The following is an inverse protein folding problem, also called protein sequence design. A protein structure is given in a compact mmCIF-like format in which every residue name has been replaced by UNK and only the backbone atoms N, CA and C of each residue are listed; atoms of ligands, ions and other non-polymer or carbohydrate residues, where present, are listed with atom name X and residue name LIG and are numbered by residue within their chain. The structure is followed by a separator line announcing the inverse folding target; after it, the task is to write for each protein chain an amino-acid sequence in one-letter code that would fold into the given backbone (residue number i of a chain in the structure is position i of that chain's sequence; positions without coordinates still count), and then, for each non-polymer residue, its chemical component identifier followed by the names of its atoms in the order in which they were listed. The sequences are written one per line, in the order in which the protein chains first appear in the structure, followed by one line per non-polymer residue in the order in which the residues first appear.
data_IF_653238598919
#
_entry.id   IF_653238598919
#
_cell.length_a   1.000
_cell.length_b   1.000
_cell.length_c   1.000
_cell.angle_alpha   90.00
_cell.angle_beta   90.00
_cell.angle_gamma   90.00
#
_symmetry.space_group_name_H-M   'P 1'
#
loop_
_entity.id
_entity.type
_entity.pdbx_description
1 polymer ?
#
# COMPACT_ATOMS: atom_id res chain seq x y z
N UNK A 1 -37.12 16.41 14.38
CA UNK A 1 -36.49 16.01 13.50
C UNK A 1 -35.48 15.27 14.07
N UNK A 2 -35.89 13.49 13.69
CA UNK A 2 -35.11 12.76 13.91
C UNK A 2 -33.99 12.23 13.66
N UNK A 3 -32.69 12.05 14.60
CA UNK A 3 -31.88 11.64 14.06
C UNK A 3 -31.45 10.23 13.27
N UNK A 4 -31.01 10.02 12.64
CA UNK A 4 -30.99 8.46 12.47
C UNK A 4 -29.79 7.78 12.93
N UNK A 5 -30.55 6.58 13.67
CA UNK A 5 -29.32 5.40 14.52
C UNK A 5 -28.02 5.04 13.42
N UNK A 6 -27.34 5.86 13.87
CA UNK A 6 -26.01 4.87 13.44
C UNK A 6 -25.66 3.40 14.15
N UNK A 7 -26.02 2.35 13.78
CA UNK A 7 -25.65 1.07 14.38
C UNK A 7 -26.12 -0.29 13.52
N UNK A 8 -25.53 -0.14 12.17
CA UNK A 8 -25.37 -0.97 11.34
C UNK A 8 -23.74 -1.48 11.13
N UNK A 9 -23.46 -2.39 12.41
CA UNK A 9 -22.09 -3.26 12.50
C UNK A 9 -22.00 -3.88 11.27
N UNK A 10 -20.76 -3.34 10.17
CA UNK A 10 -20.54 -3.82 9.32
C UNK A 10 -19.85 -4.84 9.98
N UNK A 11 -19.39 -6.35 9.92
CA UNK A 11 -18.84 -7.56 10.20
C UNK A 11 -16.86 -7.10 9.78
N UNK A 12 -15.96 -6.85 10.43
CA UNK A 12 -14.69 -6.83 10.14
C UNK A 12 -14.50 -8.00 10.05
N UNK A 13 -13.87 -8.77 8.80
CA UNK A 13 -13.79 -10.12 8.63
C UNK A 13 -12.35 -10.18 9.84
N UNK A 14 -12.47 -11.44 10.14
CA UNK A 14 -11.23 -12.02 11.35
C UNK A 14 -9.62 -11.75 10.44
N UNK A 15 -8.96 -10.81 11.04
CA UNK A 15 -7.76 -10.64 10.82
C UNK A 15 -6.74 -11.88 10.17
N UNK A 16 -6.88 -11.73 9.25
CA UNK A 16 -6.49 -13.83 8.67
C UNK A 16 -4.99 -13.29 8.82
N UNK A 17 -3.88 -13.25 10.26
CA UNK A 17 -2.39 -13.25 10.25
C UNK A 17 -2.14 -14.70 9.84
N UNK A 18 -1.33 -14.60 8.92
CA UNK A 18 -0.28 -15.84 8.20
C UNK A 18 0.66 -14.86 8.10
N UNK A 19 1.70 -14.66 9.20
CA UNK A 19 3.42 -14.78 8.26
C UNK A 19 3.64 -16.19 7.68
N UNK A 20 3.61 -16.05 6.38
CA UNK A 20 4.82 -16.74 5.66
C UNK A 20 6.01 -16.51 6.50
N UNK A 21 6.29 -18.24 6.92
CA UNK A 21 7.92 -17.72 7.81
C UNK A 21 8.96 -17.36 6.59
N UNK A 22 9.53 -16.44 7.04
CA UNK A 22 10.36 -15.55 5.95
C UNK A 22 11.86 -16.73 5.85
N UNK A 23 12.09 -17.04 4.57
CA UNK A 23 12.58 -18.47 4.21
C UNK A 23 14.00 -18.35 5.12
N UNK A 24 14.07 -19.49 6.23
CA UNK A 24 15.33 -19.73 6.97
C UNK A 24 16.44 -20.13 6.45
N UNK A 25 17.01 -18.83 5.73
CA UNK A 25 18.63 -19.39 4.96
C UNK A 25 19.64 -19.86 6.53
N UNK A 26 19.76 -20.59 6.32
CA UNK A 26 19.96 -21.67 7.11
C UNK A 26 21.93 -21.82 7.19
N UNK A 27 22.43 -20.16 7.49
CA UNK A 27 23.97 -20.03 7.76
C UNK A 27 23.80 -18.73 9.31
N UNK A 28 24.15 -19.12 9.97
CA UNK A 28 24.77 -18.31 11.33
C UNK A 28 24.89 -17.45 11.59
N UNK A 29 24.18 -16.65 10.90
CA UNK A 29 25.24 -14.92 10.78
C UNK A 29 24.31 -14.57 12.56
N UNK A 30 25.39 -13.81 12.71
CA UNK A 30 25.57 -12.88 14.41
C UNK A 30 24.05 -12.06 14.05
N UNK A 31 23.94 -11.62 15.31
CA UNK A 31 22.88 -10.84 15.19
C UNK A 31 23.27 -9.25 14.92
N UNK A 32 22.48 -9.08 13.44
CA UNK A 32 22.91 -7.65 12.83
C UNK A 32 22.76 -6.77 14.14
N UNK A 33 23.65 -5.97 14.58
CA UNK A 33 23.77 -5.10 15.11
C UNK A 33 22.90 -4.08 15.23
N UNK A 34 21.88 -3.57 15.80
CA UNK A 34 20.99 -2.63 15.65
C UNK A 34 21.30 -1.58 14.90
N UNK A 35 20.82 -0.95 14.27
CA UNK A 35 21.61 0.40 13.57
C UNK A 35 21.17 1.87 14.82
N UNK A 36 22.57 2.03 15.02
CA UNK A 36 22.58 3.12 16.48
C UNK A 36 21.64 4.65 15.66
N UNK A 37 20.49 4.47 15.99
CA UNK A 37 19.68 5.73 15.71
C UNK A 37 19.97 7.01 15.67
N UNK A 38 20.38 7.39 17.00
CA UNK A 38 20.96 8.41 17.51
C UNK A 38 22.08 9.22 17.44
N UNK A 39 22.31 10.27 16.80
CA UNK A 39 23.13 10.83 15.87
C UNK A 39 23.47 12.42 16.78
N UNK A 40 24.29 12.90 17.86
CA UNK A 40 24.19 14.01 18.53
C UNK A 40 24.72 15.25 17.48
N UNK A 41 25.11 14.77 16.13
CA UNK A 41 25.17 16.12 15.38
C UNK A 41 24.19 16.33 14.80
N UNK A 42 22.77 15.22 15.33
CA UNK A 42 21.67 16.15 14.03
C UNK A 42 20.81 17.29 14.91
N UNK A 43 20.56 18.06 14.18
CA UNK A 43 19.53 19.04 15.07
C UNK A 43 18.33 18.66 15.59
N UNK A 44 18.20 18.95 17.00
CA UNK A 44 17.35 18.67 17.85
C UNK A 44 15.61 19.94 17.81
N UNK A 45 16.81 21.41 17.49
CA UNK A 45 15.45 22.55 17.84
C UNK A 45 14.52 22.17 16.29
N UNK A 46 13.38 21.95 16.61
CA UNK A 46 12.18 22.38 15.39
C UNK A 46 11.83 23.11 14.70
N UNK A 47 12.05 24.38 15.24
CA UNK A 47 11.88 25.69 14.73
C UNK A 47 12.91 25.52 13.39
N UNK A 48 14.21 24.98 13.41
CA UNK A 48 15.37 24.87 12.00
C UNK A 48 14.99 23.86 11.48
N UNK A 49 14.01 23.03 11.63
CA UNK A 49 13.36 22.14 11.04
C UNK A 49 12.29 21.79 10.39
N UNK A 50 11.97 23.14 10.08
CA UNK A 50 10.41 23.46 9.45
C UNK A 50 10.29 23.16 7.99
N UNK A 51 9.46 22.53 7.25
CA UNK A 51 9.14 21.74 5.95
C UNK A 51 8.36 22.13 5.45
N UNK A 52 8.69 22.45 4.15
CA UNK A 52 7.42 22.85 2.99
C UNK A 52 6.45 22.00 2.46
N UNK A 53 5.41 22.25 2.62
CA UNK A 53 4.40 21.44 1.86
C UNK A 53 5.06 22.00 0.08
N UNK A 54 4.91 20.37 -0.48
CA UNK A 54 4.98 20.49 -2.16
C UNK A 54 3.42 19.68 -3.12
N UNK A 55 3.57 20.22 -3.88
CA UNK A 55 2.48 20.01 -4.85
C UNK A 55 2.65 18.54 -4.97
N UNK A 56 1.38 17.60 -5.39
CA UNK A 56 1.67 16.28 -5.61
C UNK A 56 2.11 16.15 -6.95
N UNK A 57 2.90 14.87 -7.76
CA UNK A 57 3.34 14.90 -8.72
C UNK A 57 2.73 14.39 -9.86
N UNK A 58 2.70 15.39 -10.84
CA UNK A 58 2.27 14.77 -12.26
C UNK A 58 3.16 13.49 -12.94
N UNK A 59 2.15 12.77 -12.31
CA UNK A 59 1.96 11.33 -13.03
C UNK A 59 2.75 10.79 -14.49
N UNK A 60 2.13 12.22 -15.28
CA UNK A 60 2.55 11.72 -16.68
C UNK A 60 4.03 12.42 -17.03
N UNK A 61 4.77 12.56 -16.15
CA UNK A 61 6.04 13.13 -16.23
C UNK A 61 6.72 12.02 -15.65
N UNK A 62 6.38 11.23 -14.64
CA UNK A 62 7.18 10.06 -14.59
C UNK A 62 6.40 8.14 -14.97
N UNK A 63 6.98 8.34 -16.64
CA UNK A 63 5.88 6.94 -16.80
C UNK A 63 6.53 5.44 -15.98
N UNK A 64 8.15 5.64 -15.53
CA UNK A 64 8.88 4.41 -14.90
C UNK A 64 7.60 4.20 -13.18
N UNK A 65 6.86 4.79 -13.41
CA UNK A 65 6.27 4.88 -12.06
C UNK A 65 5.03 3.68 -12.27
N UNK A 66 4.59 3.48 -13.34
CA UNK A 66 3.35 2.87 -14.19
C UNK A 66 4.21 1.27 -14.11
N UNK A 67 5.26 1.09 -13.66
CA UNK A 67 5.74 -0.65 -13.83
C UNK A 67 4.75 -1.77 -12.90
N UNK A 68 3.23 -1.69 -13.31
CA UNK A 68 2.64 -3.09 -12.97
C UNK A 68 3.41 -4.31 -12.93
N UNK A 69 3.43 -4.86 -11.67
CA UNK A 69 3.77 -6.21 -11.76
C UNK A 69 3.28 -7.16 -12.18
N UNK A 70 3.17 -8.41 -13.55
CA UNK A 70 2.60 -9.21 -13.93
C UNK A 70 1.92 -9.79 -12.62
N UNK A 71 0.39 -10.42 -12.82
CA UNK A 71 -0.11 -11.03 -11.94
C UNK A 71 0.56 -12.70 -12.03
N UNK A 72 0.42 -13.63 -11.16
CA UNK A 72 1.17 -14.55 -10.95
C UNK A 72 0.27 -15.73 -11.86
N UNK A 73 0.94 -16.61 -13.29
CA UNK A 73 0.26 -17.09 -13.70
C UNK A 73 -0.21 -18.23 -13.38
N UNK A 74 0.17 -18.71 -11.83
CA UNK A 74 -0.71 -19.53 -11.02
C UNK A 74 -1.97 -19.71 -10.65
N UNK A 75 -2.56 -17.70 -10.29
CA UNK A 75 -3.37 -17.45 -10.05
C UNK A 75 -4.69 -18.04 -11.23
N UNK A 76 -4.32 -17.82 -12.17
CA UNK A 76 -4.94 -17.87 -13.49
C UNK A 76 -5.57 -19.24 -13.94
N UNK A 77 -4.40 -20.45 -13.49
CA UNK A 77 -5.06 -22.17 -13.49
C UNK A 77 -5.81 -22.42 -12.44
N UNK A 78 -5.38 -21.90 -10.98
CA UNK A 78 -6.30 -22.26 -9.80
C UNK A 78 -7.46 -21.81 -10.05
N UNK A 79 -8.12 -21.01 -10.87
CA UNK A 79 -9.45 -20.42 -10.80
C UNK A 79 -10.10 -21.17 -12.05
N UNK A 80 -9.67 -21.38 -12.91
CA UNK A 80 -9.55 -22.13 -14.45
C UNK A 80 -10.63 -23.81 -13.80
N UNK A 81 -9.75 -24.31 -12.92
CA UNK A 81 -10.19 -25.83 -12.77
C UNK A 81 -11.10 -25.92 -11.85
N UNK A 82 -11.29 -24.56 -11.07
CA UNK A 82 -12.70 -24.78 -10.28
C UNK A 82 -13.82 -24.38 -11.11
N UNK A 83 -14.09 -24.12 -12.02
CA UNK A 83 -15.16 -23.76 -13.26
C UNK A 83 -15.43 -24.68 -13.77
N UNK A 84 -14.12 -25.82 -14.40
CA UNK A 84 -14.07 -26.75 -15.15
C UNK A 84 -14.88 -28.24 -14.56
N UNK A 85 -14.69 -28.20 -13.25
CA UNK A 85 -14.59 -29.68 -12.36
C UNK A 85 -16.07 -29.73 -12.50
N UNK A 86 -17.49 -28.59 -12.61
CA UNK A 86 -18.43 -29.00 -11.78
C UNK A 86 -19.27 -29.78 -12.64
N UNK A 87 -19.08 -30.39 -13.59
CA UNK A 87 -19.77 -31.61 -14.39
C UNK A 87 -19.94 -32.96 -14.12
N UNK A 88 -19.87 -33.31 -12.82
CA UNK A 88 -20.07 -34.42 -11.79
C UNK A 88 -20.79 -34.28 -10.78
N UNK A 89 -22.07 -34.42 -10.98
CA UNK A 89 -23.67 -34.17 -10.24
C UNK A 89 -23.04 -35.19 -8.96
N UNK A 90 -23.41 -34.25 -8.24
CA UNK A 90 -23.82 -34.63 -6.57
C UNK A 90 -24.45 -33.70 -5.76
N UNK A 91 -25.59 -33.24 -5.76
CA UNK A 91 -26.34 -32.86 -4.91
C UNK A 91 -26.13 -32.62 -3.39
N UNK A 92 -25.29 -31.46 -3.08
CA UNK A 92 -25.34 -30.84 -2.46
C UNK A 92 -25.10 -29.39 -1.83
N UNK A 93 -26.19 -28.67 -1.36
CA UNK A 93 -26.26 -27.36 -1.16
C UNK A 93 -25.77 -26.71 -2.48
N UNK A 94 -26.54 -25.65 -3.62
CA UNK A 94 -25.62 -25.30 -4.30
C UNK A 94 -24.79 -23.99 -3.76
N UNK A 95 -23.37 -23.45 -3.73
CA UNK A 95 -23.10 -22.22 -3.77
C UNK A 95 -22.85 -21.41 -4.40
N UNK A 96 -23.59 -20.16 -4.14
CA UNK A 96 -24.35 -19.03 -5.05
C UNK A 96 -22.94 -18.51 -5.68
N UNK A 97 -23.30 -18.33 -7.37
CA UNK A 97 -22.17 -18.02 -8.01
C UNK A 97 -21.93 -16.57 -7.40
N UNK A 98 -20.15 -16.01 -8.03
CA UNK A 98 -19.87 -14.97 -7.38
C UNK A 98 -20.80 -13.77 -8.21
N UNK A 99 -20.85 -12.84 -7.17
CA UNK A 99 -21.76 -11.56 -7.59
C UNK A 99 -20.63 -10.77 -7.60
N UNK A 100 -21.00 -9.65 -9.01
CA UNK A 100 -19.97 -9.01 -8.67
C UNK A 100 -20.07 -7.64 -8.46
N UNK A 101 -21.03 -7.49 -7.56
CA UNK A 101 -21.39 -6.59 -6.49
C UNK A 101 -21.08 -6.38 -4.98
N UNK A 102 -20.90 -7.95 -4.90
CA UNK A 102 -20.39 -8.02 -3.33
C UNK A 102 -19.12 -7.88 -3.64
N UNK A 103 -18.31 -7.04 -3.21
CA UNK A 103 -17.08 -6.32 -3.22
C UNK A 103 -16.43 -6.63 -1.56
N UNK A 104 -15.06 -7.15 -1.81
CA UNK A 104 -14.30 -7.22 -0.58
C UNK A 104 -13.33 -6.67 -0.79
N UNK A 105 -13.11 -5.04 0.18
CA UNK A 105 -11.85 -4.51 0.23
C UNK A 105 -11.04 -4.99 0.74
N UNK A 106 -9.82 -5.44 0.34
CA UNK A 106 -8.92 -6.13 0.70
C UNK A 106 -7.84 -4.64 1.04
N UNK A 107 -7.01 -4.34 2.27
CA UNK A 107 -5.91 -3.30 2.54
C UNK A 107 -4.76 -4.19 3.18
N UNK A 108 -3.59 -4.33 2.54
CA UNK A 108 -2.44 -4.85 2.89
C UNK A 108 -1.63 -4.51 3.28
N UNK A 109 -2.19 -3.85 4.70
CA UNK A 109 -1.06 -3.03 5.62
C UNK A 109 -1.36 -3.14 7.34
N UNK A 110 -1.01 -3.71 7.99
CA UNK A 110 -1.69 -3.79 9.36
C UNK A 110 -1.83 -2.17 10.06
N UNK A 111 -1.10 -1.00 9.47
CA UNK A 111 -1.09 0.74 9.67
C UNK A 111 -2.79 0.76 10.09
N UNK A 112 -3.30 0.79 10.96
CA UNK A 112 -4.83 1.24 11.34
C UNK A 112 -5.17 2.92 10.71
N UNK A 113 -4.07 3.55 10.81
CA UNK A 113 -4.36 4.55 10.07
C UNK A 113 -4.47 4.74 8.33
N UNK A 114 -3.53 4.24 8.18
CA UNK A 114 -3.98 4.02 6.28
C UNK A 114 -5.39 2.97 5.82
N UNK A 115 -5.55 1.95 6.69
CA UNK A 115 -7.13 1.09 7.25
C UNK A 115 -7.98 1.97 7.14
N UNK A 116 -8.01 2.71 8.32
CA UNK A 116 -9.20 3.73 8.64
C UNK A 116 -9.03 4.82 7.27
N UNK A 117 -8.56 5.08 6.92
CA UNK A 117 -8.93 6.19 5.76
C UNK A 117 -9.21 5.47 4.44
N UNK A 118 -8.79 4.48 4.04
CA UNK A 118 -8.88 3.35 2.87
C UNK A 118 -10.96 2.97 3.20
N UNK A 119 -10.75 2.07 4.25
CA UNK A 119 -12.46 2.22 4.71
C UNK A 119 -13.31 3.14 4.73
N UNK A 120 -12.70 4.23 5.15
CA UNK A 120 -13.68 5.52 5.54
C UNK A 120 -13.79 5.80 3.72
N UNK A 121 -13.02 5.84 2.96
CA UNK A 121 -13.15 6.74 1.34
C UNK A 121 -14.55 5.58 1.00
N UNK A 122 -13.96 4.42 1.15
CA UNK A 122 -14.99 3.05 0.15
C UNK A 122 -15.88 3.36 0.62
N UNK A 123 -16.51 3.36 1.85
CA UNK A 123 -17.34 3.18 2.46
C UNK A 123 -18.28 4.02 2.18
N UNK A 124 -18.05 5.20 2.66
CA UNK A 124 -18.85 6.62 2.03
C UNK A 124 -18.77 7.10 0.70
N UNK A 125 -18.20 6.22 -0.20
CA UNK A 125 -18.19 6.23 -2.02
C UNK A 125 -18.78 5.17 -2.44
N UNK A 126 -19.71 4.23 -1.75
CA UNK A 126 -20.24 2.92 -2.36
C UNK A 126 -21.09 3.48 -3.18
N UNK A 127 -21.44 2.91 -4.30
CA UNK A 127 -22.43 2.84 -5.09
C UNK A 127 -23.90 2.07 -4.37
N UNK A 128 -24.88 2.36 -4.31
CA UNK A 128 -26.15 1.17 -3.35
C UNK A 128 -26.47 0.69 -3.92
N UNK A 129 -26.10 -0.06 -5.04
CA UNK A 129 -25.69 -1.77 -5.51
C UNK A 129 -24.81 -2.31 -4.97
N UNK A 130 -23.69 -1.67 -4.60
CA UNK A 130 -22.94 -2.78 -3.83
C UNK A 130 -22.49 -3.03 -2.59
N UNK A 131 -22.76 -4.25 -2.21
CA UNK A 131 -22.64 -4.83 -0.87
C UNK A 131 -21.05 -5.11 -0.87
N UNK A 132 -20.33 -3.59 0.53
CA UNK A 132 -19.16 -3.93 0.57
C UNK A 132 -18.56 -4.22 2.01
N UNK A 133 -17.74 -5.43 2.21
CA UNK A 133 -17.04 -5.93 3.08
C UNK A 133 -15.31 -5.75 2.63
N UNK A 134 -14.87 -5.82 4.26
CA UNK A 134 -13.33 -5.17 4.16
C UNK A 134 -12.55 -6.58 4.93
N UNK A 135 -11.13 -6.57 4.78
CA UNK A 135 -10.60 -7.69 5.55
C UNK A 135 -8.89 -7.23 5.11
N UNK A 136 -8.34 -7.15 6.39
CA UNK A 136 -6.53 -6.68 6.57
C UNK A 136 -5.88 -8.31 5.76
N UNK A 137 -4.88 -8.02 5.36
CA UNK A 137 -4.27 -9.03 4.72
C UNK A 137 -2.70 -8.69 5.05
N UNK A 138 -1.96 -9.45 5.58
CA UNK A 138 -0.28 -8.59 5.36
C UNK A 138 0.01 -9.03 4.21
N UNK A 139 0.84 -8.30 3.45
CA UNK A 139 1.22 -8.22 1.91
C UNK A 139 2.69 -7.47 2.40
N UNK A 140 3.32 -8.17 1.67
CA UNK A 140 5.09 -7.76 1.54
C UNK A 140 5.02 -6.64 0.39
N UNK A 141 5.97 -5.37 0.37
CA UNK A 141 5.75 -4.98 -0.88
C UNK A 141 7.17 -5.26 -1.78
N UNK A 142 7.98 -5.96 -1.27
CA UNK A 142 9.25 -6.42 -1.81
C UNK A 142 10.35 -5.05 -2.31
N UNK A 143 10.11 -4.07 -1.38
CA UNK A 143 10.69 -3.56 -1.19
C UNK A 143 10.80 -2.76 -0.15
N UNK A 144 12.52 -2.45 0.30
CA UNK A 144 12.90 -1.90 1.91
C UNK A 144 12.21 -1.26 2.63
N UNK A 145 12.24 -0.79 3.79
CA UNK A 145 11.99 -0.27 4.13
C UNK A 145 11.33 1.79 4.36
N UNK A 146 12.89 2.17 3.59
CA UNK A 146 13.07 3.34 3.30
C UNK A 146 12.73 3.11 1.80
N UNK A 147 11.55 3.21 1.01
CA UNK A 147 11.83 3.55 -0.33
C UNK A 147 11.78 4.61 -1.38
N UNK A 148 12.76 4.71 -1.74
CA UNK A 148 12.96 6.13 -2.73
C UNK A 148 12.63 5.92 -4.55
N UNK A 149 12.56 7.06 -4.67
CA UNK A 149 12.12 7.28 -6.08
C UNK A 149 11.01 6.45 -7.03
N UNK A 150 10.95 5.47 -7.95
CA UNK A 150 10.12 4.53 -8.48
C UNK A 150 10.21 2.85 -7.18
N UNK A 151 11.10 2.93 -6.20
CA UNK A 151 10.75 2.01 -5.06
C UNK A 151 9.39 1.54 -4.41
N UNK A 152 8.84 3.02 -4.08
CA UNK A 152 7.78 3.79 -3.93
C UNK A 152 6.21 3.05 -4.51
N UNK A 153 6.11 3.65 -5.29
CA UNK A 153 5.15 2.90 -6.41
C UNK A 153 5.68 1.80 -6.69
N UNK A 154 6.22 0.82 -6.64
CA UNK A 154 6.71 -0.34 -7.13
C UNK A 154 6.09 -1.14 -5.73
N UNK A 155 6.82 -0.54 -4.66
CA UNK A 155 6.18 -1.29 -2.96
C UNK A 155 4.17 -1.44 -3.67
N UNK A 156 3.72 -0.45 -3.43
CA UNK A 156 2.29 -0.10 -3.55
C UNK A 156 2.04 -1.61 -4.38
N UNK A 157 2.14 -1.50 -5.70
CA UNK A 157 1.56 -2.37 -6.75
C UNK A 157 2.06 -3.29 -6.38
N UNK A 158 3.03 -4.10 -5.72
CA UNK A 158 3.38 -5.42 -4.96
C UNK A 158 2.54 -5.68 -4.06
N UNK A 159 2.34 -5.36 -2.86
CA UNK A 159 1.86 -5.29 -1.93
C UNK A 159 0.14 -5.58 -2.81
N UNK A 160 -0.43 -5.21 -3.51
CA UNK A 160 -1.69 -4.96 -3.96
C UNK A 160 -1.95 -6.44 -4.77
N UNK A 161 -0.91 -6.84 -5.64
CA UNK A 161 -0.47 -8.65 -6.77
C UNK A 161 -0.44 -9.66 -5.05
N UNK A 162 0.56 -9.07 -4.33
CA UNK A 162 0.82 -10.04 -3.24
C UNK A 162 -0.68 -10.09 -2.16
N UNK A 163 -1.11 -9.44 -2.18
CA UNK A 163 -2.94 -9.35 -1.16
C UNK A 163 -3.69 -10.35 -2.06
N UNK A 164 -3.89 -10.21 -3.21
CA UNK A 164 -4.30 -11.16 -4.02
C UNK A 164 -4.04 -12.78 -4.15
N UNK A 165 -3.13 -12.25 -4.44
CA UNK A 165 -1.88 -13.85 -4.59
C UNK A 165 -2.31 -14.73 -3.26
N UNK A 166 -2.10 -13.73 -1.79
CA UNK A 166 -2.04 -14.65 -0.38
C UNK A 166 -3.75 -15.39 -0.35
N UNK A 167 -4.86 -14.34 -0.79
CA UNK A 167 -5.70 -14.20 -0.93
C UNK A 167 -6.47 -15.93 -1.64
N UNK A 168 -5.94 -15.53 -2.69
CA UNK A 168 -6.64 -16.62 -3.83
C UNK A 168 -5.99 -17.99 -4.18
N UNK A 169 -4.52 -18.04 -2.94
CA UNK A 169 -3.88 -18.97 -3.32
C UNK A 169 -3.79 -20.11 -2.08
N UNK A 170 -4.81 -19.54 -1.06
CA UNK A 170 -5.33 -20.28 -0.13
C UNK A 170 -6.51 -20.84 -0.84
N UNK A 171 -6.92 -22.43 -0.48
CA UNK A 171 -7.82 -22.82 -0.99
C UNK A 171 -9.66 -22.85 -0.40
N UNK A 172 -8.96 -22.41 1.30
CA UNK A 172 -9.84 -22.36 1.95
C UNK A 172 -10.50 -21.24 2.52
N UNK A 173 -9.63 -20.27 1.87
CA UNK A 173 -9.90 -18.47 2.23
C UNK A 173 -10.59 -18.35 0.89
N UNK A 174 -9.92 -19.15 -0.40
CA UNK A 174 -10.91 -18.60 -1.39
C UNK A 174 -12.11 -19.50 -1.61
N UNK A 175 -12.51 -20.29 -1.06
CA UNK A 175 -13.77 -21.29 -0.89
C UNK A 175 -14.73 -20.23 -0.20
N UNK A 176 -14.44 -19.59 1.34
CA UNK A 176 -14.88 -18.83 2.36
C UNK A 176 -15.47 -17.67 1.32
N UNK A 177 -14.48 -17.08 0.58
CA UNK A 177 -14.99 -15.80 0.11
C UNK A 177 -15.99 -15.80 -1.18
N UNK A 178 -15.23 -16.82 -1.81
CA UNK A 178 -16.13 -17.12 -3.21
C UNK A 178 -17.56 -17.69 -3.29
N UNK A 179 -17.41 -19.13 -2.36
CA UNK A 179 -18.52 -19.89 -2.43
C UNK A 179 -19.69 -19.67 -1.56
N UNK A 180 -18.85 -19.24 0.25
CA UNK A 180 -19.65 -19.16 0.95
C UNK A 180 -20.36 -17.59 1.14
N UNK A 181 -19.60 -16.36 0.49
CA UNK A 181 -20.17 -15.40 0.55
C UNK A 181 -20.63 -15.06 -0.66
N UNK A 182 -20.43 -16.04 -1.96
CA UNK A 182 -20.59 -14.74 -2.95
C UNK A 182 -19.62 -13.81 -3.56
N UNK A 183 -18.61 -13.06 -3.27
CA UNK A 183 -17.90 -12.35 -3.62
C UNK A 183 -17.12 -12.58 -4.96
N UNK A 184 -17.39 -11.82 -5.73
CA UNK A 184 -16.83 -11.62 -7.23
C UNK A 184 -16.35 -10.55 -7.30
N UNK A 185 -16.04 -9.20 -6.42
CA UNK A 185 -15.17 -8.77 -7.00
C UNK A 185 -14.06 -7.98 -5.55
N UNK A 186 -13.14 -7.87 -5.86
CA UNK A 186 -12.14 -7.32 -4.85
C UNK A 186 -11.46 -6.04 -5.71
N UNK A 187 -11.38 -5.36 -4.67
CA UNK A 187 -10.62 -3.87 -4.41
C UNK A 187 -10.02 -3.76 -3.34
N UNK A 188 -8.27 -3.75 -3.88
CA UNK A 188 -7.53 -3.58 -3.57
C UNK A 188 -6.61 -2.34 -3.18
N UNK A 189 -6.57 -1.51 -1.98
CA UNK A 189 -6.64 -0.88 -1.35
C UNK A 189 -4.53 -0.38 -0.65
N UNK A 190 -4.08 0.14 -1.50
CA UNK A 190 -2.44 -0.15 -1.06
C UNK A 190 -1.94 1.33 -0.37
N UNK A 191 -1.49 1.42 0.08
CA UNK A 191 -0.67 3.05 0.49
C UNK A 191 0.40 2.83 0.47
N UNK A 192 1.72 3.23 -0.23
CA UNK A 192 3.10 3.15 0.13
C UNK A 192 3.79 4.68 0.53
N UNK A 193 4.58 4.95 1.24
CA UNK A 193 5.38 5.67 1.21
C UNK A 193 6.76 5.92 0.84
N UNK A 194 7.05 7.03 -0.16
CA UNK A 194 8.18 7.37 -0.19
C UNK A 194 8.71 8.84 -0.61
N UNK A 195 10.46 8.49 -0.46
CA UNK A 195 10.86 10.05 -0.52
C UNK A 195 11.88 9.86 -2.40
N UNK A 196 11.52 11.08 -2.89
CA UNK A 196 11.56 11.63 -4.14
C UNK A 196 13.24 12.05 -4.15
N UNK A 197 14.13 11.62 -4.79
CA UNK A 197 15.02 12.15 -5.22
C UNK A 197 15.52 13.06 -5.79
N UNK A 198 14.69 12.75 -6.72
CA UNK A 198 15.30 13.40 -8.75
C UNK A 198 15.02 14.80 -8.61
N UNK A 199 16.17 15.24 -9.22
CA UNK A 199 15.40 16.89 -9.83
C UNK A 199 15.69 17.96 -8.64
N UNK A 200 16.76 17.99 -7.56
CA UNK A 200 16.92 18.56 -6.74
C UNK A 200 18.47 18.31 -6.35
N UNK A 201 18.99 19.21 -6.93
CA UNK A 201 20.73 19.19 -6.44
C UNK A 201 20.63 20.03 -4.94
N UNK A 202 21.47 20.39 -4.33
CA UNK A 202 21.63 21.39 -3.01
C UNK A 202 22.07 22.15 -3.72
N UNK A 203 21.27 23.51 -4.71
CA UNK A 203 21.99 24.02 -4.84
C UNK A 203 22.36 25.73 -3.58
N UNK A 204 23.57 26.10 -3.84
CA UNK A 204 24.00 27.07 -2.48
C UNK A 204 22.88 28.03 -2.54
N UNK A 205 22.15 27.98 -1.20
CA UNK A 205 21.29 29.07 -0.68
C UNK A 205 19.59 28.06 -1.34
N UNK A 206 19.64 27.17 -1.97
CA UNK A 206 17.93 26.91 -2.35
C UNK A 206 18.06 25.33 -1.73
N UNK A 207 16.96 25.74 -0.75
CA UNK A 207 16.50 24.60 0.32
C UNK A 207 15.35 24.13 -0.73
N UNK A 208 15.35 23.38 -1.75
CA UNK A 208 14.38 22.01 -1.75
C UNK A 208 15.38 20.78 -1.38
N UNK A 209 14.92 20.30 -0.40
CA UNK A 209 15.47 18.69 -0.40
C UNK A 209 14.84 17.92 -1.00
N UNK A 210 14.70 16.66 -1.04
CA UNK A 210 14.22 15.21 -1.11
C UNK A 210 12.69 15.63 -0.75
N UNK A 211 11.74 15.07 -1.06
CA UNK A 211 10.13 15.09 -0.68
C UNK A 211 9.92 13.62 -0.51
N UNK A 212 9.05 13.78 0.48
CA UNK A 212 8.30 12.78 1.23
C UNK A 212 7.35 12.54 0.48
N UNK A 213 6.45 11.61 -0.12
CA UNK A 213 5.28 11.34 -0.79
C UNK A 213 4.25 9.88 -0.33
N UNK A 214 3.04 10.48 -0.72
CA UNK A 214 2.56 8.63 -0.61
C UNK A 214 1.97 8.53 -2.03
N UNK A 215 1.99 7.47 -2.11
CA UNK A 215 1.96 6.17 -3.43
C UNK A 215 0.32 5.67 -3.26
N UNK A 216 -0.86 5.85 -4.01
CA UNK A 216 -1.97 5.27 -3.46
C UNK A 216 -2.56 4.66 -4.55
N UNK A 217 -2.93 3.51 -4.13
CA UNK A 217 -3.12 2.26 -5.73
C UNK A 217 -4.61 1.62 -5.09
N UNK A 218 -5.33 1.92 -5.97
CA UNK A 218 -6.70 1.01 -5.98
C UNK A 218 -6.79 0.15 -7.49
N UNK A 219 -6.98 -0.92 -6.43
CA UNK A 219 -6.98 -2.18 -7.68
C UNK A 219 -8.11 -2.93 -7.87
N UNK A 220 -8.83 -3.09 -9.05
CA UNK A 220 -10.27 -3.69 -9.27
C UNK A 220 -9.56 -5.18 -9.36
N UNK A 221 -10.14 -5.82 -8.89
CA UNK A 221 -10.12 -7.51 -9.19
C UNK A 221 -11.30 -8.22 -9.46
N UNK A 222 -11.80 -8.48 -11.09
CA UNK A 222 -13.07 -8.87 -10.96
C UNK A 222 -12.85 -10.78 -11.14
N UNK A 223 -13.38 -11.23 -9.93
CA UNK A 223 -12.99 -12.78 -9.84
C UNK A 223 -14.01 -13.76 -11.01
N UNK A 224 -15.05 -13.33 -11.84
CA UNK A 224 -15.76 -13.86 -12.74
C UNK A 224 -15.17 -14.14 -13.57
N UNK A 225 -13.75 -13.14 -14.79
CA UNK A 225 -13.12 -12.93 -15.66
C UNK A 225 -11.61 -12.69 -15.57
N UNK A 226 -10.87 -12.24 -14.02
CA UNK A 226 -9.41 -11.75 -13.39
C UNK A 226 -9.28 -10.64 -14.17
N UNK A 227 -10.17 -10.18 -14.79
CA UNK A 227 -9.62 -8.45 -15.30
C UNK A 227 -9.14 -7.44 -13.88
N UNK A 228 -8.72 -6.70 -14.24
CA UNK A 228 -7.23 -6.39 -13.65
C UNK A 228 -7.79 -4.76 -13.61
N UNK A 229 -8.43 -3.74 -12.79
CA UNK A 229 -8.35 -2.16 -13.23
C UNK A 229 -7.86 -1.61 -12.44
N UNK A 230 -6.30 -0.46 -12.60
CA UNK A 230 -5.21 -0.38 -12.23
C UNK A 230 -6.23 1.59 -11.99
N UNK A 231 -6.31 2.00 -10.66
CA UNK A 231 -6.40 3.74 -10.43
C UNK A 231 -4.99 4.14 -9.42
N UNK A 232 -3.96 4.86 -9.49
CA UNK A 232 -3.32 5.75 -8.77
C UNK A 232 -3.72 6.99 -8.84
N UNK A 233 -3.02 7.38 -7.36
CA UNK A 233 -2.61 8.55 -6.85
C UNK A 233 -1.30 8.96 -5.97
N UNK A 234 -0.91 10.33 -6.14
CA UNK A 234 0.05 10.96 -5.51
C UNK A 234 -0.08 12.02 -4.29
N UNK A 235 -0.03 12.17 -3.19
CA UNK A 235 -0.26 12.59 -2.15
C UNK A 235 0.67 13.68 -2.46
N UNK A 236 0.26 15.30 -2.37
CA UNK A 236 0.89 16.23 -1.92
C UNK A 236 2.54 15.84 -0.98
N UNK A 237 3.30 16.26 -0.97
CA UNK A 237 4.60 15.82 -0.35
C UNK A 237 5.38 16.99 0.41
N UNK A 238 6.16 16.58 1.28
CA UNK A 238 6.42 17.68 2.07
C UNK A 238 7.79 16.92 2.07
N UNK A 239 8.72 18.01 2.10
CA UNK A 239 10.51 18.41 1.78
C UNK A 239 11.00 17.34 3.44
N UNK A 240 12.12 16.58 3.08
CA UNK A 240 12.67 15.92 4.14
C UNK A 240 13.59 16.71 4.17
N UNK A 241 13.77 17.55 5.96
CA UNK A 241 15.18 17.46 6.39
C UNK A 241 16.11 16.86 5.81
N UNK A 242 17.27 17.81 5.47
CA UNK A 242 18.34 17.57 4.43
C UNK A 242 19.69 16.37 5.53
N UNK A 243 19.80 16.98 6.74
CA UNK A 243 20.46 16.47 7.76
C UNK A 243 20.06 14.71 7.89
N UNK A 244 18.69 15.14 7.86
CA UNK A 244 18.11 13.88 8.49
C UNK A 244 18.07 12.85 7.17
N UNK A 245 17.83 13.53 6.32
CA UNK A 245 17.98 12.45 5.06
C UNK A 245 19.46 11.66 4.61
N UNK A 246 20.26 12.38 4.76
CA UNK A 246 21.77 12.43 4.94
C UNK A 246 21.98 10.94 5.69
N UNK A 247 21.36 11.48 6.89
CA UNK A 247 22.16 10.44 8.09
C UNK A 247 20.87 9.20 7.49
N UNK A 248 20.30 9.09 7.54
CA UNK A 248 19.06 7.71 6.70
C UNK A 248 20.19 7.26 5.83
N UNK A 249 20.32 7.58 5.00
CA UNK A 249 21.47 6.70 3.72
C UNK A 249 22.47 6.64 3.89
N UNK A 250 23.41 7.06 5.42
CA UNK A 250 24.55 6.74 5.81
C UNK A 250 24.36 5.36 6.56
N UNK A 251 23.31 5.26 7.09
CA UNK A 251 22.79 3.94 7.57
C UNK A 251 22.66 2.62 6.51
N UNK A 252 23.13 2.79 5.45
CA UNK A 252 23.14 2.15 4.54
C UNK A 252 21.44 1.40 3.28
N UNK A 253 21.91 0.66 2.84
CA UNK A 253 20.50 0.28 1.63
C UNK A 253 20.08 -1.19 1.88
N UNK A 254 18.58 -1.86 1.94
CA UNK A 254 18.45 -3.23 1.57
C UNK A 254 19.26 -3.78 0.52
N UNK A 255 19.40 -2.90 -0.64
CA UNK A 255 19.99 -3.70 -1.92
C UNK A 255 21.04 -3.24 -2.17
N UNK A 256 21.46 -3.25 -0.93
CA UNK A 256 23.67 -3.26 -1.13
C UNK A 256 23.74 -5.21 -1.37
N UNK A 257 24.00 -5.15 -2.21
CA UNK A 257 24.56 -6.62 -2.61
C UNK A 257 23.43 -7.27 -3.50
N UNK A 258 22.09 -6.42 -4.27
CA UNK A 258 21.43 -7.50 -5.63
C UNK A 258 22.00 -7.18 -6.66
N UNK A 259 23.59 -5.69 -6.85
CA UNK A 259 23.39 -5.49 -7.73
C UNK A 259 25.20 -5.65 -7.89
N UNK A 260 25.75 -6.15 -8.72
CA UNK A 260 27.31 -6.16 -8.63
C UNK A 260 27.85 -5.02 -10.13
N UNK A 261 27.03 -4.74 -10.48
CA UNK A 261 27.27 -3.58 -11.70
C UNK A 261 27.65 -2.22 -11.04
N UNK A 262 28.71 -1.68 -11.33
CA UNK A 262 28.81 -0.48 -11.41
C UNK A 262 27.70 1.01 -11.79
N UNK A 263 27.08 1.37 -11.13
CA UNK A 263 25.93 2.37 -11.45
C UNK A 263 24.82 1.91 -11.12
N UNK A 264 24.42 1.17 -10.52
CA UNK A 264 22.75 1.16 -9.90
C UNK A 264 22.60 2.26 -8.44
N UNK A 265 21.58 2.62 -8.76
CA UNK A 265 21.28 3.48 -7.74
C UNK A 265 20.38 2.82 -7.01
N UNK A 266 20.86 2.70 -5.60
CA UNK A 266 20.52 1.99 -4.20
C UNK A 266 19.02 2.45 -4.46
N UNK A 267 18.22 1.85 -4.31
CA UNK A 267 16.62 2.07 -3.69
C UNK A 267 15.24 2.10 -2.85
N UNK A 268 16.27 1.24 -1.65
CA UNK A 268 15.73 0.70 -0.62
C UNK A 268 16.50 1.04 0.82
N UNK A 269 16.11 2.43 1.37
CA UNK A 269 17.30 2.65 2.70
C UNK A 269 16.59 1.51 3.93
N UNK A 270 17.66 1.56 5.02
CA UNK A 270 17.58 0.19 6.07
C UNK A 270 17.13 1.21 6.96
N UNK A 271 17.18 2.39 7.14
CA UNK A 271 16.24 3.14 7.93
C UNK A 271 15.25 4.56 7.48
N UNK A 272 14.58 4.76 7.98
CA UNK A 272 13.93 5.74 7.41
C UNK A 272 14.11 7.26 8.28
N UNK A 273 13.80 8.17 7.58
CA UNK A 273 14.28 9.27 8.22
C UNK A 273 13.20 9.38 9.07
N UNK A 274 11.49 9.08 9.44
CA UNK A 274 10.69 9.20 10.65
C UNK A 274 11.44 8.30 11.87
N UNK A 275 12.41 7.65 11.69
CA UNK A 275 13.21 6.79 12.86
C UNK A 275 14.10 7.78 13.24
N UNK A 276 15.02 8.33 12.66
CA UNK A 276 15.61 9.29 13.11
C UNK A 276 15.00 10.46 13.49
N UNK A 277 14.45 10.97 12.97
CA UNK A 277 14.01 12.17 13.43
C UNK A 277 13.06 12.00 15.35
N UNK A 278 12.31 10.31 15.00
CA UNK A 278 11.81 9.96 16.51
C UNK A 278 13.17 9.39 17.38
N UNK A 279 14.27 9.58 16.89
CA UNK A 279 15.39 8.76 18.14
C UNK A 279 15.65 10.44 18.56
N UNK A 280 15.70 11.49 17.33
CA UNK A 280 16.87 12.60 18.08
C UNK A 280 16.30 13.68 18.61
N UNK A 281 14.53 14.08 18.21
CA UNK A 281 13.96 15.50 18.30
C UNK A 281 12.92 14.92 18.40
N UNK A 282 12.20 13.63 19.00
CA UNK A 282 11.15 12.88 19.79
C UNK A 282 10.17 13.36 19.04
N UNK A 283 10.00 12.97 17.38
CA UNK A 283 8.44 13.31 16.38
C UNK A 283 8.29 11.75 16.25
N UNK A 284 7.00 12.03 16.36
CA UNK A 284 6.77 10.97 15.74
C UNK A 284 7.09 10.35 14.41
N UNK A 285 7.48 9.29 13.96
CA UNK A 285 7.82 8.66 13.24
C UNK A 285 6.90 8.57 12.28
N UNK A 286 5.86 8.14 12.45
CA UNK A 286 4.91 7.91 11.59
C UNK A 286 4.08 8.77 10.71
N UNK A 287 4.07 10.09 11.72
CA UNK A 287 3.78 11.46 11.26
C UNK A 287 4.47 12.56 11.32
N UNK A 288 5.54 12.70 11.13
CA UNK A 288 6.68 13.80 11.56
C UNK A 288 5.88 15.17 10.80
N UNK A 289 5.37 14.69 9.74
CA UNK A 289 4.93 16.21 8.98
C UNK A 289 3.80 16.81 9.62
N UNK A 290 3.15 16.58 11.15
CA UNK A 290 2.38 16.99 11.99
C UNK A 290 3.65 18.38 12.57
N UNK A 291 4.39 17.77 13.08
CA UNK A 291 5.59 18.52 13.64
C UNK A 291 6.08 19.49 12.84
N UNK A 292 6.84 19.41 11.66
CA UNK A 292 7.75 19.83 10.84
C UNK A 292 6.79 20.98 9.99
N UNK A 293 5.83 20.26 9.11
CA UNK A 293 5.06 21.04 7.99
C UNK A 293 3.72 21.52 8.54
N UNK A 294 3.24 21.29 9.73
CA UNK A 294 1.72 21.73 10.60
C UNK A 294 0.58 20.96 9.46
N UNK A 295 0.81 20.13 8.94
CA UNK A 295 0.11 19.05 8.31
C UNK A 295 -0.26 17.31 8.75
N UNK A 296 -0.97 16.72 9.04
CA UNK A 296 -1.26 15.29 8.91
C UNK A 296 -0.73 14.71 7.39
N UNK A 297 0.12 13.49 7.68
CA UNK A 297 0.61 12.25 6.44
C UNK A 297 -0.55 12.36 6.08
N UNK A 298 -1.44 11.81 6.76
CA UNK A 298 -2.69 11.17 6.62
C UNK A 298 -3.83 12.09 6.03
N UNK A 299 -4.41 13.36 6.51
CA UNK A 299 -4.74 14.41 5.66
C UNK A 299 -4.42 14.26 4.38
N UNK A 300 -2.72 14.76 3.89
CA UNK A 300 -2.45 15.02 2.46
C UNK A 300 -2.56 13.58 1.91
N UNK A 301 -2.93 12.28 2.44
CA UNK A 301 -3.17 10.82 1.80
C UNK A 301 -4.55 10.75 1.57
N UNK A 302 -5.52 11.36 2.83
CA UNK A 302 -6.71 11.26 2.22
C UNK A 302 -7.36 12.55 1.13
N UNK A 303 -6.45 13.56 1.37
CA UNK A 303 -6.71 14.57 -0.26
C UNK A 303 -6.41 13.84 -1.53
N UNK A 304 -5.46 12.71 -1.75
CA UNK A 304 -4.74 12.00 -2.65
C UNK A 304 -6.31 11.09 -3.45
N UNK A 305 -6.69 10.27 -2.23
CA UNK A 305 -7.71 9.38 -2.16
C UNK A 305 -8.63 9.94 -2.76
N UNK A 306 -9.35 10.67 -2.04
CA UNK A 306 -10.67 12.05 -2.20
C UNK A 306 -10.60 12.35 -4.00
N UNK A 307 -9.57 12.43 -4.34
CA UNK A 307 -9.73 12.76 -5.78
C UNK A 307 -9.42 11.70 -6.80
N UNK A 308 -9.27 10.30 -6.30
CA UNK A 308 -9.02 9.16 -7.14
C UNK A 308 -10.26 8.87 -7.31
N UNK A 309 -10.80 8.42 -8.41
CA UNK A 309 -11.72 7.69 -8.84
C UNK A 309 -11.81 6.07 -8.45
N UNK A 310 -12.80 5.84 -7.21
CA UNK A 310 -12.83 4.60 -6.83
C UNK A 310 -13.41 3.13 -8.09
N UNK A 311 -12.47 2.38 -8.98
CA UNK A 311 -12.88 1.70 -9.51
C UNK A 311 -14.27 0.42 -9.19
N UNK A 312 -15.55 1.28 -9.34
CA UNK A 312 -16.68 0.22 -9.00
C UNK A 312 -16.66 -0.99 -9.81
N UNK A 313 -17.41 -1.78 -9.45
CA UNK A 313 -18.31 -2.75 -10.62
C UNK A 313 -19.54 -1.77 -11.29
N UNK A 314 -19.21 -2.12 -12.79
CA UNK A 314 -20.31 -0.97 -13.32
C UNK A 314 -21.88 -2.09 -12.99
N UNK A 315 -22.60 -0.91 -13.48
CA UNK A 315 -24.16 -1.78 -13.64
C UNK A 315 -24.16 -1.93 -14.80
N UNK A 316 -23.89 -3.67 -14.92
CA UNK A 316 -24.90 -4.35 -16.24
C UNK A 316 -25.72 -3.88 -16.57
N UNK A 317 -26.11 -3.12 -17.36
CA UNK A 317 -27.74 -3.51 -17.59
C UNK A 317 -28.43 -4.89 -18.27
N UNK A 318 -29.15 -4.93 -17.51
CA UNK A 318 -30.02 -6.17 -17.23
C UNK A 318 -30.67 -6.26 -18.09
N UNK A 319 -30.19 -7.14 -19.34
CA UNK A 319 -30.97 -7.28 -20.58
C UNK A 319 -30.92 -6.36 -21.83
N UNK A 320 -29.95 -5.90 -22.49
CA UNK A 320 -29.72 -5.75 -24.11
C UNK A 320 -29.59 -7.11 -24.89
#
# INVERSE_FOLDING_TARGET
MSQPSLLERSEALPVFEQAAPKPQTSDSEAPEALPQLYDPSLPTDLSHLRQKQVPALDLSQHPNFYQIPRPPSSLFESLIISNGNNNHASSSHGAPAPDPYKVLLVIPTANESKTELLWSRLSSTKPAHVQLSYCQVKAESGVGEQPYDEAGPRGAFNRAVNAVAALLGDEERRAALVEDRGVGTLIVGAIENFVLRHGIQPEPGRSCGPVDHGFVVLCRVSLLDMTWDWVVGVSRGVTVPWEYYSAAQKQGFEDEGEGEGEGETKTCGKVTVGKLLLANAGVDDANWYQALAGVSRYDLLGEALKSMDVPWPAVTPSGA
#
